data_IF_734523660764
#
_entry.id   IF_734523660764
#
_cell.length_a   1.000
_cell.length_b   1.000
_cell.length_c   1.000
_cell.angle_alpha   90.00
_cell.angle_beta   90.00
_cell.angle_gamma   90.00
#
_symmetry.space_group_name_H-M   'P 1'
#
loop_
_entity.id
_entity.type
_entity.pdbx_description
1 polymer ?
#
# COMPACT_ATOMS: atom_id res chain seq x y z
N UNK A 1 9.55 17.15 6.24
CA UNK A 1 11.05 16.51 5.56
C UNK A 1 10.98 15.72 4.20
N UNK A 2 11.76 16.41 2.94
CA UNK A 2 11.78 16.04 1.66
C UNK A 2 12.94 15.12 1.51
N UNK A 3 12.65 13.58 0.96
CA UNK A 3 13.83 12.88 0.57
C UNK A 3 13.61 12.33 -1.22
N UNK A 4 15.18 12.89 -1.51
CA UNK A 4 15.23 12.95 -2.65
C UNK A 4 15.91 11.12 -3.07
N UNK A 5 14.75 10.93 -3.74
CA UNK A 5 15.27 8.81 -4.15
C UNK A 5 14.75 8.73 -5.74
N UNK A 6 15.97 8.19 -6.39
CA UNK A 6 16.06 7.86 -8.14
C UNK A 6 15.17 6.92 -8.15
N UNK A 7 13.77 7.10 -8.59
CA UNK A 7 13.13 5.26 -9.43
C UNK A 7 14.12 4.62 -10.02
N UNK A 8 14.99 4.84 -11.00
CA UNK A 8 15.83 4.00 -11.61
C UNK A 8 16.52 2.82 -10.47
N UNK A 9 17.03 3.51 -9.85
CA UNK A 9 18.04 2.76 -8.69
C UNK A 9 17.64 3.56 -7.18
N UNK A 10 16.61 3.07 -6.86
CA UNK A 10 16.30 3.88 -4.82
C UNK A 10 17.18 3.31 -4.13
N UNK A 11 17.94 4.10 -3.28
CA UNK A 11 19.07 4.06 -2.38
C UNK A 11 18.06 3.27 -1.17
N UNK A 12 18.76 2.23 -0.62
CA UNK A 12 18.44 1.86 0.08
C UNK A 12 18.47 2.60 1.35
N UNK A 13 19.72 3.41 1.88
CA UNK A 13 19.52 3.85 3.07
C UNK A 13 18.09 4.95 2.97
N UNK A 14 17.75 5.68 2.08
CA UNK A 14 16.74 6.40 1.82
C UNK A 14 15.66 6.07 1.85
N UNK A 15 15.20 4.09 1.32
CA UNK A 15 14.44 3.51 1.89
C UNK A 15 14.05 3.06 3.39
N UNK A 16 15.46 2.94 3.84
CA UNK A 16 15.16 2.30 5.22
C UNK A 16 14.79 3.82 6.08
N UNK A 17 15.40 4.73 5.76
CA UNK A 17 14.49 6.53 6.73
C UNK A 17 13.18 6.52 6.20
N UNK A 18 11.86 6.08 5.06
CA UNK A 18 11.23 5.92 4.88
C UNK A 18 10.31 4.78 5.46
N UNK A 19 11.06 3.78 5.68
CA UNK A 19 10.51 2.74 6.46
C UNK A 19 10.36 3.24 7.92
N UNK A 20 11.09 3.52 8.51
CA UNK A 20 11.66 3.92 9.80
C UNK A 20 10.29 4.80 9.67
N UNK A 21 10.44 5.88 8.99
CA UNK A 21 8.54 6.66 9.37
C UNK A 21 7.52 6.16 9.64
N UNK A 22 7.40 5.06 8.35
CA UNK A 22 5.88 4.54 8.25
C UNK A 22 5.82 3.54 9.91
N UNK A 23 7.13 3.04 10.58
CA UNK A 23 7.09 2.16 11.52
C UNK A 23 6.73 2.78 12.98
N UNK A 24 6.85 4.28 13.14
CA UNK A 24 6.50 5.33 13.92
C UNK A 24 5.20 6.08 13.85
N UNK A 25 4.25 5.14 13.17
CA UNK A 25 2.76 5.96 12.80
C UNK A 25 3.19 6.94 11.82
N UNK A 26 4.18 7.54 11.31
CA UNK A 26 4.03 8.07 10.17
C UNK A 26 3.59 8.07 9.17
N UNK A 27 3.37 9.32 8.47
CA UNK A 27 2.45 9.09 7.05
C UNK A 27 3.38 9.72 6.11
N UNK A 28 3.91 9.08 4.33
CA UNK A 28 4.89 9.68 3.91
C UNK A 28 3.56 10.29 2.46
N UNK A 29 4.51 10.84 1.41
CA UNK A 29 3.66 10.98 0.13
C UNK A 29 4.96 10.49 -0.72
N UNK A 30 4.27 9.58 -1.65
CA UNK A 30 5.39 8.83 -2.48
C UNK A 30 4.79 8.38 -3.60
N UNK A 31 5.69 8.47 -4.59
CA UNK A 31 5.55 8.33 -6.05
C UNK A 31 4.63 6.82 -6.31
N UNK A 32 3.63 6.97 -7.54
CA UNK A 32 3.19 6.26 -8.04
C UNK A 32 3.52 5.83 -9.29
N UNK A 33 3.07 5.07 -10.55
CA UNK A 33 2.97 5.23 -11.52
C UNK A 33 1.62 5.96 -12.36
N UNK A 34 1.25 6.65 -11.55
CA UNK A 34 0.13 7.47 -11.99
C UNK A 34 0.44 8.90 -10.97
N UNK A 35 0.29 9.33 -9.83
CA UNK A 35 0.04 9.98 -8.89
C UNK A 35 0.94 9.93 -7.62
N UNK A 36 1.11 11.33 -6.92
CA UNK A 36 1.75 11.18 -5.76
C UNK A 36 0.75 10.76 -4.72
N UNK A 37 0.52 9.82 -3.91
CA UNK A 37 -0.05 8.96 -3.30
C UNK A 37 0.17 9.33 -1.18
N UNK A 38 -0.43 9.62 -0.57
CA UNK A 38 -0.45 9.12 0.79
C UNK A 38 -0.01 7.91 1.34
N UNK A 39 0.38 7.60 2.16
CA UNK A 39 0.76 6.38 2.91
C UNK A 39 0.82 6.00 4.68
N UNK A 40 0.89 5.36 4.95
CA UNK A 40 1.02 4.68 5.96
C UNK A 40 0.80 3.27 6.21
N UNK A 41 1.50 2.42 7.50
CA UNK A 41 1.49 1.15 7.69
C UNK A 41 0.25 0.82 7.75
N UNK A 42 0.14 -0.65 7.49
CA UNK A 42 -1.87 -1.07 7.85
C UNK A 42 -1.53 -1.56 9.17
N UNK A 43 -0.35 -1.53 9.81
CA UNK A 43 -0.18 -1.93 11.18
C UNK A 43 0.15 -0.84 12.74
N UNK A 44 -0.01 0.73 11.87
CA UNK A 44 -0.13 1.79 12.73
C UNK A 44 -1.37 2.33 12.84
N UNK A 45 -2.33 2.57 13.94
CA UNK A 45 -3.82 3.15 14.13
C UNK A 45 -3.70 4.14 14.12
N UNK A 46 -2.63 5.04 14.74
CA UNK A 46 -2.42 6.15 14.47
C UNK A 46 -2.52 7.06 13.37
N UNK A 47 -1.41 6.14 12.29
CA UNK A 47 -1.12 7.03 11.30
C UNK A 47 -2.91 7.10 10.37
N UNK A 48 -3.47 5.82 10.24
CA UNK A 48 -4.60 5.46 9.69
C UNK A 48 -5.61 6.87 9.96
N UNK A 49 -5.42 7.13 11.70
CA UNK A 49 -6.84 7.89 12.12
C UNK A 49 -6.24 9.41 11.04
N UNK A 50 -4.69 9.72 11.02
CA UNK A 50 -4.24 10.51 10.35
C UNK A 50 -4.77 11.05 9.07
N UNK A 51 -4.53 9.45 8.55
CA UNK A 51 -4.97 9.80 7.03
C UNK A 51 -6.34 9.83 6.28
N UNK A 52 -7.45 9.31 7.34
CA UNK A 52 -8.47 9.62 7.54
C UNK A 52 -8.85 11.37 7.69
N UNK A 53 -8.21 11.73 8.63
CA UNK A 53 -8.17 13.02 8.73
C UNK A 53 -8.09 13.83 7.67
N UNK A 54 -6.70 13.37 6.91
CA UNK A 54 -6.07 14.41 5.59
C UNK A 54 -7.20 14.00 4.26
N UNK A 55 -7.40 12.94 4.44
CA UNK A 55 -8.41 12.80 3.32
C UNK A 55 -9.81 13.94 3.41
N UNK A 56 -10.80 13.86 4.37
CA UNK A 56 -11.95 14.46 5.07
C UNK A 56 -12.63 13.60 4.60
N UNK A 57 -13.84 14.56 4.91
CA UNK A 57 -14.88 13.48 4.83
C UNK A 57 -16.04 13.15 4.10
N UNK A 58 -15.36 12.57 3.49
CA UNK A 58 -15.82 11.88 1.70
C UNK A 58 -15.19 10.75 1.45
N UNK A 59 -13.93 10.72 2.04
CA UNK A 59 -12.73 9.57 1.63
C UNK A 59 -12.40 9.04 2.50
N UNK A 60 -13.23 7.72 2.89
CA UNK A 60 -13.16 6.99 3.87
C UNK A 60 -12.07 5.46 3.32
N UNK A 61 -12.43 5.29 2.38
CA UNK A 61 -11.93 3.98 1.37
C UNK A 61 -10.56 4.05 1.18
N UNK A 62 -10.17 2.87 1.43
CA UNK A 62 -8.40 2.87 1.33
C UNK A 62 -8.02 1.69 0.48
N UNK A 63 -6.78 2.06 -0.04
CA UNK A 63 -6.39 0.73 -0.86
C UNK A 63 -4.99 0.43 0.04
N UNK A 64 -4.89 -0.71 -0.43
CA UNK A 64 -3.59 -1.49 0.10
C UNK A 64 -2.74 -1.54 -0.98
N UNK A 65 -0.96 -0.96 -0.52
CA UNK A 65 -0.09 -1.39 -1.67
C UNK A 65 0.95 -2.50 -1.50
N UNK A 66 0.89 -3.22 -2.81
CA UNK A 66 1.84 -4.91 -2.75
C UNK A 66 2.85 -4.30 -3.09
N UNK A 67 4.11 -5.59 -3.09
CA UNK A 67 5.25 -5.38 -4.61
C UNK A 67 5.24 -6.60 -5.59
N UNK A 68 4.55 -7.49 -5.16
CA UNK A 68 4.16 -8.87 -5.38
C UNK A 68 2.95 -9.38 -5.18
N UNK A 69 2.53 -10.17 -6.38
CA UNK A 69 1.61 -11.14 -6.41
C UNK A 69 1.36 -12.12 -5.08
N UNK A 70 2.13 -12.82 -4.71
CA UNK A 70 2.62 -13.76 -3.72
C UNK A 70 1.65 -12.89 -2.73
N UNK A 71 2.17 -11.70 -2.24
CA UNK A 71 1.62 -10.95 -1.04
C UNK A 71 -0.07 -10.63 -0.92
N UNK A 72 -0.44 -10.44 -2.33
CA UNK A 72 -1.68 -10.71 -2.01
C UNK A 72 -2.58 -11.89 -1.37
N UNK A 73 -2.22 -12.98 -1.60
CA UNK A 73 -2.71 -14.37 -1.20
C UNK A 73 -2.46 -14.44 0.04
N UNK A 74 -1.90 -13.72 1.02
CA UNK A 74 -1.40 -13.18 2.28
C UNK A 74 -2.43 -12.47 3.40
N UNK A 75 -3.27 -11.51 2.27
CA UNK A 75 -3.99 -10.69 3.24
C UNK A 75 -5.37 -10.54 2.70
N UNK A 76 -5.40 -11.26 1.13
CA UNK A 76 -7.05 -11.51 0.25
C UNK A 76 -7.42 -12.65 0.00
N UNK A 77 -8.45 -12.92 0.02
CA UNK A 77 -9.04 -14.13 -0.72
C UNK A 77 -9.54 -14.15 -1.79
N UNK A 78 -8.27 -15.06 -3.05
CA UNK A 78 -8.24 -14.52 -4.48
C UNK A 78 -8.36 -15.89 -4.93
N UNK A 79 -9.00 -16.74 -5.55
CA UNK A 79 -9.96 -17.43 -6.47
C UNK A 79 -8.49 -17.86 -7.40
N UNK A 80 -8.85 -18.58 -8.43
CA UNK A 80 -7.69 -19.14 -9.93
C UNK A 80 -7.82 -17.80 -10.99
N UNK A 81 -9.03 -17.66 -11.24
CA UNK A 81 -9.14 -17.04 -11.82
C UNK A 81 -9.16 -15.54 -11.75
N UNK A 82 -9.62 -15.09 -10.80
CA UNK A 82 -8.84 -13.89 -10.07
C UNK A 82 -7.66 -13.30 -10.12
N UNK A 83 -6.76 -14.44 -9.97
CA UNK A 83 -5.43 -14.57 -9.74
C UNK A 83 -4.86 -14.28 -11.28
N UNK A 84 -5.30 -14.60 -12.10
CA UNK A 84 -4.74 -14.84 -13.74
C UNK A 84 -4.96 -13.05 -14.35
N UNK A 85 -6.48 -12.64 -13.71
CA UNK A 85 -6.77 -11.31 -13.78
C UNK A 85 -5.75 -10.37 -13.47
N UNK A 86 -5.31 -10.82 -11.89
CA UNK A 86 -4.27 -9.77 -10.97
C UNK A 86 -2.78 -9.86 -12.59
N UNK A 87 -2.60 -11.13 -12.14
CA UNK A 87 -1.55 -11.72 -12.91
C UNK A 87 -1.16 -11.10 -14.74
N UNK A 88 -1.83 -10.83 -15.26
CA UNK A 88 -2.54 -9.94 -16.47
C UNK A 88 -2.11 -8.34 -16.32
N UNK A 89 -2.45 -7.61 -15.29
CA UNK A 89 -3.00 -6.35 -15.40
C UNK A 89 -1.95 -5.76 -14.08
N UNK A 90 -1.06 -6.41 -13.16
CA UNK A 90 -0.16 -5.67 -12.21
C UNK A 90 1.40 -6.07 -12.50
N UNK A 91 2.08 -5.60 -12.31
CA UNK A 91 2.19 -4.28 -11.76
C UNK A 91 1.50 -3.21 -12.83
N UNK A 92 0.53 -1.91 -12.22
CA UNK A 92 0.33 -1.10 -13.53
C UNK A 92 -0.75 -0.21 -12.52
N UNK A 93 -1.38 0.40 -13.30
CA UNK A 93 -2.48 1.97 -12.43
C UNK A 93 -3.83 1.02 -12.25
N UNK A 94 -3.61 -0.09 -11.83
CA UNK A 94 -5.20 -0.28 -11.35
C UNK A 94 -5.48 -0.96 -10.13
N UNK A 95 -6.61 -0.43 -9.88
CA UNK A 95 -7.18 -0.89 -8.23
C UNK A 95 -8.01 -1.89 -8.60
N UNK A 96 -7.84 -3.44 -7.65
CA UNK A 96 -8.77 -4.29 -7.97
C UNK A 96 -9.13 -4.30 -6.55
N UNK A 97 -10.69 -4.56 -6.27
CA UNK A 97 -11.35 -4.59 -5.10
C UNK A 97 -11.60 -6.43 -4.94
N UNK A 98 -10.77 -6.81 -3.54
CA UNK A 98 -10.66 -8.31 -3.32
C UNK A 98 -11.36 -8.29 -2.18
N UNK A 99 -11.65 -9.70 -1.86
CA UNK A 99 -12.47 -9.62 0.36
C UNK A 99 -11.05 -9.98 0.75
N UNK A 100 -11.08 -9.23 1.88
CA UNK A 100 -10.08 -9.60 2.75
C UNK A 100 -10.02 -11.07 3.46
N UNK A 101 -8.72 -11.24 4.31
CA UNK A 101 -8.64 -12.46 4.65
C UNK A 101 -8.57 -11.93 5.95
N UNK A 102 -8.96 -12.70 7.05
CA UNK A 102 -8.49 -12.34 8.45
C UNK A 102 -7.03 -11.59 8.82
N UNK A 103 -5.94 -11.73 7.84
CA UNK A 103 -4.79 -10.94 7.82
C UNK A 103 -4.81 -9.89 8.21
N UNK A 104 -5.89 -9.12 7.17
CA UNK A 104 -6.16 -7.48 7.11
C UNK A 104 -6.40 -6.77 8.20
N UNK A 105 -5.70 -5.87 8.52
CA UNK A 105 -6.07 -5.43 9.80
C UNK A 105 -7.39 -4.58 10.03
N UNK A 106 -8.40 -4.83 11.20
CA UNK A 106 -9.80 -4.36 10.84
C UNK A 106 -9.51 -2.59 10.86
N UNK A 107 -9.06 -1.89 11.23
CA UNK A 107 -8.81 -0.45 11.07
C UNK A 107 -8.65 -0.47 9.81
N UNK A 108 -7.87 -0.88 8.47
CA UNK A 108 -7.89 -0.43 7.20
C UNK A 108 -9.34 -0.78 6.51
N UNK A 109 -9.87 -1.50 7.11
CA UNK A 109 -11.22 -2.55 6.48
C UNK A 109 -12.42 -1.16 7.16
N UNK A 110 -12.61 -0.30 7.85
CA UNK A 110 -13.56 -0.20 8.23
C UNK A 110 -15.03 -0.43 7.99
N UNK A 111 -14.87 -1.59 8.85
CA UNK A 111 -16.26 -2.43 8.71
C UNK A 111 -16.43 -3.33 7.51
N UNK A 112 -15.71 -2.93 6.40
CA UNK A 112 -16.26 -3.53 5.23
C UNK A 112 -15.19 -4.84 4.93
N UNK A 113 -16.19 -5.91 3.94
CA UNK A 113 -15.22 -6.75 3.66
C UNK A 113 -14.13 -6.76 2.16
N UNK A 114 -14.21 -6.11 1.50
CA UNK A 114 -13.39 -5.40 0.13
C UNK A 114 -12.38 -4.72 0.61
N UNK A 115 -11.13 -4.71 0.25
CA UNK A 115 -10.61 -3.51 0.17
C UNK A 115 -9.71 -3.61 -1.10
N UNK A 116 -9.35 -1.80 -1.83
CA UNK A 116 -8.92 -2.17 -3.07
C UNK A 116 -7.91 -2.63 -2.68
N UNK A 117 -6.85 -2.86 -3.74
CA UNK A 117 -5.25 -3.40 -3.90
C UNK A 117 -4.64 -2.97 -5.42
N UNK A 118 -3.44 -2.49 -5.01
CA UNK A 118 -2.57 -2.01 -5.99
C UNK A 118 -0.99 -2.94 -6.26
N UNK A 119 -0.74 -2.66 -7.24
CA UNK A 119 0.80 -2.71 -7.11
C UNK A 119 1.19 -1.52 -8.75
N UNK A 120 1.65 -0.51 -7.41
CA UNK A 120 2.12 0.04 -8.69
C UNK A 120 3.32 0.20 -9.58
N UNK A 121 3.65 0.20 -10.91
CA UNK A 121 4.98 0.25 -11.71
C UNK A 121 5.63 1.10 -11.68
N UNK A 122 6.16 1.27 -10.47
CA UNK A 122 7.34 2.19 -9.62
C UNK A 122 7.84 1.68 -8.75
N UNK A 123 9.47 1.29 -9.05
CA UNK A 123 10.52 0.67 -8.01
C UNK A 123 10.42 1.34 -6.37
N UNK A 124 9.87 2.75 -6.02
CA UNK A 124 9.96 3.03 -4.82
C UNK A 124 9.06 2.85 -3.83
N UNK A 125 7.89 2.66 -4.31
CA UNK A 125 6.98 1.88 -3.64
C UNK A 125 7.11 0.44 -3.77
N UNK A 126 7.40 -0.09 -4.18
CA UNK A 126 8.08 -1.71 -4.39
C UNK A 126 8.87 -2.39 -3.01
N UNK A 127 10.19 -0.77 -3.55
CA UNK A 127 11.11 -1.15 -2.19
C UNK A 127 10.47 -0.46 -0.92
N UNK A 128 9.72 0.32 -0.96
CA UNK A 128 9.05 0.84 0.30
C UNK A 128 8.42 -0.56 0.64
N UNK A 129 7.42 -1.53 0.43
CA UNK A 129 6.80 -2.30 0.63
C UNK A 129 7.61 -3.79 0.69
N UNK A 130 8.47 -4.06 0.30
CA UNK A 130 9.39 -5.46 0.32
C UNK A 130 10.48 -4.86 1.88
N UNK A 131 11.16 -3.60 2.32
CA UNK A 131 11.81 -3.07 3.27
C UNK A 131 10.77 -3.42 4.58
N UNK A 132 9.41 -2.89 4.82
CA UNK A 132 8.79 -2.73 5.53
C UNK A 132 8.37 -3.80 5.69
N UNK A 133 7.56 -4.56 5.02
CA UNK A 133 7.87 -6.57 5.14
C UNK A 133 6.20 -6.14 5.57
N UNK A 134 5.22 -5.22 5.48
CA UNK A 134 3.93 -5.27 5.87
C UNK A 134 3.83 -4.33 4.25
N UNK A 135 1.94 -4.34 3.60
CA UNK A 135 1.83 -3.36 2.92
C UNK A 135 0.99 -2.34 3.01
N UNK A 136 1.68 -1.23 2.70
CA UNK A 136 1.42 0.34 3.38
C UNK A 136 -0.48 0.63 2.95
N UNK A 137 -1.43 0.97 3.81
CA UNK A 137 -1.86 1.84 3.49
C UNK A 137 -2.55 3.14 2.49
N UNK A 138 -3.00 3.50 2.06
CA UNK A 138 -2.86 4.44 0.63
C UNK A 138 -4.19 4.81 0.62
#
# INVERSE_FOLDING_TARGET
>A
MLVKIYTENPSEKEIDRVVNLLERDGVVIYPTDSVYAFGCSVHAPRAIERMRRIKGKGETTFSVVFSELSQIAAYCRVDNAQFRLLKQNLPGPFTFLLDASSRMPHKALERRRTIGIRIPDNLIPRAIVERLGAPPLT
#
